data_IF_738680609470
#
_entry.id   IF_738680609470
#
_cell.length_a   1.000
_cell.length_b   1.000
_cell.length_c   1.000
_cell.angle_alpha   90.00
_cell.angle_beta   90.00
_cell.angle_gamma   90.00
#
_symmetry.space_group_name_H-M   'P 1'
#
loop_
_entity.id
_entity.type
_entity.pdbx_description
1 polymer ?
#
# COMPACT_ATOMS: atom_id res chain seq x y z
N UNK A 1 -8.08 -1.11 15.98
CA UNK A 1 -6.99 0.07 15.42
C UNK A 1 -6.61 -0.52 13.84
N UNK A 2 -6.86 0.20 12.61
CA UNK A 2 -6.93 -0.34 11.43
C UNK A 2 -5.16 0.01 11.47
N UNK A 3 -4.20 -0.86 11.00
CA UNK A 3 -2.77 -1.29 10.18
C UNK A 3 -2.88 -1.04 8.95
N UNK A 4 -2.15 -0.11 8.01
CA UNK A 4 -1.39 -0.47 6.48
C UNK A 4 -0.31 -0.26 6.31
N UNK A 5 0.17 -1.22 5.33
CA UNK A 5 1.41 -1.63 4.96
C UNK A 5 1.88 -1.21 3.55
N UNK A 6 2.94 -0.10 3.64
CA UNK A 6 3.06 0.47 2.79
C UNK A 6 4.28 -0.55 1.80
N UNK A 7 4.13 -0.99 0.83
CA UNK A 7 4.75 -2.05 -0.13
C UNK A 7 5.59 -1.24 -0.78
N UNK A 8 6.41 -1.46 -2.04
CA UNK A 8 6.90 -1.18 -3.11
C UNK A 8 6.60 -2.23 -4.30
N UNK A 9 6.12 -1.92 -5.28
CA UNK A 9 5.70 -2.55 -6.09
C UNK A 9 6.42 -3.99 -6.60
N UNK A 10 7.71 -4.19 -6.63
CA UNK A 10 8.55 -5.42 -6.64
C UNK A 10 8.26 -6.66 -5.34
N UNK A 11 7.86 -6.09 -4.09
CA UNK A 11 7.93 -6.70 -2.64
C UNK A 11 6.01 -7.18 -2.59
N UNK A 12 5.54 -6.89 -4.00
CA UNK A 12 4.30 -7.18 -3.48
C UNK A 12 3.48 -8.24 -3.78
N UNK A 13 4.37 -9.71 -4.66
CA UNK A 13 4.46 -10.74 -4.68
C UNK A 13 4.08 -11.40 -3.39
N UNK A 14 5.24 -11.03 -2.67
CA UNK A 14 5.83 -11.86 -1.77
C UNK A 14 5.02 -11.59 0.02
N UNK A 15 4.30 -9.83 -0.14
CA UNK A 15 3.38 -9.84 0.54
C UNK A 15 2.13 -10.18 0.77
N UNK A 16 1.66 -10.58 -0.77
CA UNK A 16 0.59 -11.28 -0.87
C UNK A 16 0.79 -13.03 -0.58
N UNK A 17 1.96 -13.50 -0.75
CA UNK A 17 2.40 -14.48 -0.46
C UNK A 17 2.17 -15.02 1.16
N UNK A 18 2.79 -13.86 2.10
CA UNK A 18 2.64 -13.80 3.33
C UNK A 18 0.94 -13.83 4.11
N UNK A 19 0.29 -12.99 3.05
CA UNK A 19 -1.02 -12.84 3.82
C UNK A 19 -1.80 -14.05 3.71
N UNK A 20 -1.72 -14.43 2.30
CA UNK A 20 -2.19 -15.52 2.20
C UNK A 20 -1.73 -16.40 3.24
N UNK A 21 -0.44 -17.10 3.38
CA UNK A 21 -0.46 -17.56 4.06
C UNK A 21 -0.91 -18.16 5.87
N UNK A 22 -1.18 -16.84 5.86
CA UNK A 22 -1.52 -16.20 7.04
C UNK A 22 -3.14 -16.49 7.46
N UNK A 23 -3.91 -16.04 6.66
CA UNK A 23 -5.52 -16.52 6.44
C UNK A 23 -5.56 -14.69 6.51
N UNK A 24 -4.82 -13.67 6.28
CA UNK A 24 -5.26 -11.95 6.29
C UNK A 24 -5.59 -11.71 5.33
N UNK A 25 -6.03 -10.59 5.34
CA UNK A 25 -6.36 -9.44 3.93
C UNK A 25 -5.48 -8.27 4.48
N UNK A 26 -4.24 -8.12 4.10
CA UNK A 26 -3.89 -7.13 4.28
C UNK A 26 -4.77 -5.26 3.78
N UNK A 27 -4.13 -4.57 3.94
CA UNK A 27 -4.59 -3.34 3.76
C UNK A 27 -3.22 -2.74 3.05
N UNK A 28 -3.08 -2.83 1.49
CA UNK A 28 -2.11 -1.98 1.18
C UNK A 28 -1.82 -1.29 0.07
N UNK A 29 -0.67 -0.37 0.67
CA UNK A 29 -0.51 1.05 -0.05
C UNK A 29 0.85 0.38 -1.05
N UNK A 30 0.35 0.65 -2.26
CA UNK A 30 1.70 0.65 -3.27
C UNK A 30 2.05 0.95 -3.89
N UNK A 31 3.39 1.31 -3.77
CA UNK A 31 4.10 2.76 -4.11
C UNK A 31 5.10 1.99 -5.18
N UNK A 32 5.86 3.01 -5.98
CA UNK A 32 7.48 2.66 -6.71
C UNK A 32 8.28 2.34 -6.02
N UNK A 33 9.40 1.56 -6.50
CA UNK A 33 10.58 1.30 -5.76
C UNK A 33 11.71 2.21 -5.75
N UNK A 34 12.35 2.73 -5.01
CA UNK A 34 13.43 3.88 -5.38
C UNK A 34 14.36 2.89 -6.09
N UNK A 35 15.26 3.68 -7.18
CA UNK A 35 16.07 2.79 -7.63
C UNK A 35 17.63 3.90 -6.99
N UNK A 36 18.41 3.61 -6.48
CA UNK A 36 19.42 4.51 -6.60
C UNK A 36 18.76 5.38 -4.81
N UNK A 37 18.97 6.87 -5.04
CA UNK A 37 18.39 7.75 -4.35
C UNK A 37 17.67 7.92 -4.86
N UNK A 38 16.26 9.00 -4.19
CA UNK A 38 15.60 9.99 -4.77
C UNK A 38 16.20 11.37 -5.04
N UNK A 39 15.41 11.67 -6.48
CA UNK A 39 15.88 13.25 -6.54
C UNK A 39 14.71 13.85 -6.02
N UNK A 40 14.64 15.10 -6.42
CA UNK A 40 13.01 15.70 -5.67
C UNK A 40 11.88 15.65 -5.98
N UNK A 41 12.13 15.57 -7.92
CA UNK A 41 10.81 14.87 -8.19
C UNK A 41 10.33 13.29 -7.94
N UNK A 42 11.10 13.06 -8.57
CA UNK A 42 10.83 11.03 -7.69
C UNK A 42 9.87 10.63 -6.47
N UNK A 43 11.11 11.70 -5.44
CA UNK A 43 10.72 12.04 -4.35
C UNK A 43 8.88 12.49 -3.95
N UNK A 44 8.81 13.43 -4.72
CA UNK A 44 7.50 13.93 -4.62
C UNK A 44 6.26 12.95 -5.60
N UNK A 45 6.99 12.33 -6.61
CA UNK A 45 5.71 10.98 -7.15
C UNK A 45 5.59 10.05 -6.10
N UNK A 46 6.44 9.63 -5.49
CA UNK A 46 6.28 8.47 -4.77
C UNK A 46 5.74 8.87 -2.83
N UNK A 47 5.75 10.21 -2.95
CA UNK A 47 4.36 10.55 -1.80
C UNK A 47 3.42 10.70 -2.67
N UNK A 48 2.87 11.34 -3.53
CA UNK A 48 1.75 10.89 -4.05
C UNK A 48 0.86 9.91 -4.53
N UNK A 49 2.11 8.91 -4.94
CA UNK A 49 1.75 7.54 -5.17
C UNK A 49 1.28 7.19 -3.67
N UNK A 50 1.87 7.21 -2.40
CA UNK A 50 1.69 6.85 -1.12
C UNK A 50 0.17 7.44 -0.68
N UNK A 51 0.07 8.32 -1.23
CA UNK A 51 -1.15 9.46 -0.48
C UNK A 51 -2.47 8.91 -1.66
N UNK A 52 -2.39 8.75 -2.77
CA UNK A 52 -3.37 8.29 -3.34
C UNK A 52 -3.54 6.55 -3.20
N UNK A 53 -2.06 5.88 -2.93
CA UNK A 53 -2.88 4.54 -2.71
C UNK A 53 -3.70 4.48 -0.91
N UNK A 54 -2.77 5.39 -0.14
CA UNK A 54 -3.55 5.32 0.92
C UNK A 54 -5.19 6.06 0.68
N UNK A 55 -5.22 6.55 0.51
CA UNK A 55 -7.07 7.21 0.06
C UNK A 55 -7.63 5.87 -0.76
N UNK A 56 -7.07 5.38 -1.63
CA UNK A 56 -7.87 4.23 -2.12
C UNK A 56 -8.47 3.10 -1.08
N UNK A 57 -7.15 2.77 -0.63
CA UNK A 57 -7.45 2.26 0.52
C UNK A 57 -8.30 1.93 1.79
N UNK A 58 -8.09 3.20 2.28
CA UNK A 58 -8.94 3.65 3.21
C UNK A 58 -10.54 4.10 2.64
N UNK A 59 -10.74 4.54 1.35
CA UNK A 59 -12.36 3.99 1.39
C UNK A 59 -12.82 2.70 1.28
N UNK A 60 -11.99 1.78 0.58
CA UNK A 60 -12.34 0.33 0.48
C UNK A 60 -12.77 -0.16 1.96
N UNK A 61 -11.75 -0.27 2.96
CA UNK A 61 -12.22 -0.39 4.29
C UNK A 61 -13.13 0.37 4.92
N UNK A 62 -13.22 1.84 4.64
CA UNK A 62 -13.85 2.17 5.24
C UNK A 62 -15.76 1.48 4.52
N UNK A 63 -16.00 1.34 3.15
CA UNK A 63 -17.31 0.68 2.49
C UNK A 63 -17.40 -0.39 3.08
N UNK A 64 -16.17 -1.66 3.59
CA UNK A 64 -16.54 -2.54 4.00
C UNK A 64 -16.76 -2.77 5.40
N UNK A 65 -16.68 -1.69 6.46
CA UNK A 65 -16.93 -1.24 7.20
C UNK A 65 -18.75 -1.38 7.82
N UNK A 66 -18.90 -0.70 6.45
CA UNK A 66 -20.40 0.55 6.45
C UNK A 66 -21.08 -1.12 5.89
N UNK A 67 -20.87 -2.19 5.44
CA UNK A 67 -21.65 -3.10 4.91
C UNK A 67 -21.92 -4.14 6.12
N UNK A 68 -21.27 -4.34 7.06
CA UNK A 68 -21.46 -5.10 8.51
C UNK A 68 -22.29 -4.86 9.35
#
# INVERSE_FOLDING_TARGET
MTAFVVVTKPFLPLVKAQAKSRGVEPKLIVVGHPIGGLNETELQERITEGIEGFLSEFARVREEGNRG
#
